data_IF_515566113769
#
_entry.id   IF_515566113769
#
_cell.length_a   1.000
_cell.length_b   1.000
_cell.length_c   1.000
_cell.angle_alpha   90.00
_cell.angle_beta   90.00
_cell.angle_gamma   90.00
#
_symmetry.space_group_name_H-M   'P 1'
#
loop_
_entity.id
_entity.type
_entity.pdbx_description
1 polymer ?
#
# COMPACT_ATOMS: atom_id res chain seq x y z
N UNK A 1 15.30 -8.13 3.71
CA UNK A 1 13.72 -7.66 3.43
C UNK A 1 13.02 -7.06 4.53
N UNK A 2 12.74 -8.19 5.41
CA UNK A 2 11.98 -7.98 6.30
C UNK A 2 11.80 -6.97 7.68
N UNK A 3 12.65 -6.62 7.81
CA UNK A 3 13.06 -5.63 8.33
C UNK A 3 12.64 -4.31 8.25
N UNK A 4 13.09 -4.00 6.50
CA UNK A 4 12.52 -2.66 6.28
C UNK A 4 10.85 -2.39 5.55
N UNK A 5 10.00 -3.60 5.24
CA UNK A 5 8.85 -3.47 5.48
C UNK A 5 8.18 -3.34 6.74
N UNK A 6 8.68 -4.16 7.83
CA UNK A 6 8.04 -3.61 9.15
C UNK A 6 8.35 -2.75 9.57
N UNK A 7 9.56 -2.09 9.64
CA UNK A 7 9.65 -0.45 9.80
C UNK A 7 8.64 0.56 9.20
N UNK A 8 8.66 0.34 7.81
CA UNK A 8 7.64 1.19 6.82
C UNK A 8 6.56 1.41 7.46
N UNK A 9 6.28 -0.13 7.90
CA UNK A 9 4.77 0.25 8.16
C UNK A 9 4.52 1.09 9.38
N UNK A 10 5.63 0.24 10.70
CA UNK A 10 5.40 1.03 11.85
C UNK A 10 5.62 2.13 11.83
N UNK A 11 6.29 2.93 10.77
CA UNK A 11 6.59 4.79 10.04
C UNK A 11 5.18 4.98 9.56
N UNK A 12 4.57 4.42 8.70
CA UNK A 12 3.21 4.59 8.01
C UNK A 12 2.26 5.12 9.26
N UNK A 13 1.80 3.82 10.18
CA UNK A 13 0.73 3.73 11.14
C UNK A 13 0.76 3.89 12.69
N UNK A 14 2.35 4.35 12.90
CA UNK A 14 3.00 4.41 14.19
C UNK A 14 3.18 3.03 14.76
N UNK A 15 4.31 2.94 16.12
CA UNK A 15 4.64 2.29 16.38
C UNK A 15 3.62 1.11 16.92
N UNK A 16 2.75 1.81 18.50
CA UNK A 16 1.72 1.27 18.73
C UNK A 16 0.19 1.47 18.18
N UNK A 17 0.56 1.01 17.26
CA UNK A 17 -0.57 0.91 15.96
C UNK A 17 -1.87 -0.72 16.46
N UNK A 18 -3.23 -0.46 16.92
CA UNK A 18 -3.71 -1.85 17.30
C UNK A 18 -3.74 -3.04 15.99
N UNK A 19 -3.33 -2.19 14.65
CA UNK A 19 -3.56 -2.96 13.59
C UNK A 19 -2.52 -3.60 13.80
N UNK A 20 -1.08 -3.68 13.99
CA UNK A 20 0.32 -4.22 13.67
C UNK A 20 0.23 -4.84 14.75
N UNK A 21 -0.40 -4.48 15.84
CA UNK A 21 -0.11 -5.79 16.80
C UNK A 21 -1.34 -6.60 17.37
N UNK A 22 -2.38 -6.45 16.55
CA UNK A 22 -3.70 -7.53 16.30
C UNK A 22 -2.80 -8.23 14.72
N UNK A 23 -1.71 -8.37 14.47
CA UNK A 23 -1.73 -9.07 12.96
C UNK A 23 -1.77 -8.12 11.71
N UNK A 24 -2.75 -7.52 11.77
CA UNK A 24 -3.94 -7.23 10.53
C UNK A 24 -3.07 -6.32 9.36
N UNK A 25 -2.01 -5.69 10.02
CA UNK A 25 -0.80 -5.05 8.57
C UNK A 25 0.42 -5.64 8.44
N UNK A 26 0.85 -5.83 7.15
CA UNK A 26 1.82 -5.88 6.29
C UNK A 26 2.56 -5.53 5.70
N UNK A 27 3.38 -5.33 5.14
CA UNK A 27 4.30 -4.26 4.26
C UNK A 27 4.99 -4.94 2.91
N UNK A 28 5.24 -5.13 2.29
CA UNK A 28 5.81 -5.79 0.95
C UNK A 28 6.81 -4.53 0.36
N UNK A 29 7.93 -4.79 0.10
CA UNK A 29 9.07 -3.57 -0.61
C UNK A 29 8.57 -3.84 -2.13
N UNK A 30 8.87 -2.85 -2.89
CA UNK A 30 8.04 -2.33 -3.94
C UNK A 30 9.41 -1.85 -4.93
N UNK A 31 9.47 -1.16 -6.16
CA UNK A 31 10.14 -0.35 -6.85
C UNK A 31 9.37 1.41 -6.69
N UNK A 32 9.44 1.89 -5.51
CA UNK A 32 8.88 3.09 -5.10
C UNK A 32 7.46 3.57 -5.59
N UNK A 33 7.03 4.45 -5.33
CA UNK A 33 5.61 4.98 -4.80
C UNK A 33 4.62 4.45 -6.32
N UNK A 34 5.16 4.58 -7.88
CA UNK A 34 4.52 3.87 -8.71
C UNK A 34 4.68 2.56 -8.90
N UNK A 35 5.84 1.91 -8.39
CA UNK A 35 5.54 0.63 -8.64
C UNK A 35 4.45 -0.10 -7.31
N UNK A 36 4.36 0.53 -6.39
CA UNK A 36 3.58 0.28 -4.61
C UNK A 36 2.26 0.28 -5.69
N UNK A 37 1.39 1.77 -6.04
CA UNK A 37 0.59 1.89 -6.95
C UNK A 37 0.38 0.16 -7.94
N UNK A 38 1.02 0.02 -8.94
CA UNK A 38 1.06 -1.08 -9.95
C UNK A 38 0.25 -2.40 -8.51
N UNK A 39 1.17 -2.68 -8.26
CA UNK A 39 1.40 -4.02 -7.33
C UNK A 39 -0.15 -3.55 -6.73
N UNK A 40 -0.13 -2.94 -5.82
CA UNK A 40 -1.80 -2.91 -5.11
C UNK A 40 -2.55 -2.90 -6.29
N UNK A 41 -2.86 -2.10 -7.28
CA UNK A 41 -3.77 -1.93 -8.14
C UNK A 41 -4.20 -3.80 -8.64
N UNK A 42 -3.05 -3.86 -9.60
CA UNK A 42 -3.27 -5.77 -9.48
C UNK A 42 -3.57 -6.85 -8.49
N UNK A 43 -3.23 -6.68 -6.96
CA UNK A 43 -3.97 -7.11 -6.13
C UNK A 43 -5.18 -7.40 -5.74
N UNK A 44 -5.77 -6.30 -5.86
CA UNK A 44 -7.32 -6.13 -5.83
C UNK A 44 -7.63 -6.18 -7.52
N UNK A 45 -6.77 -6.48 -8.49
CA UNK A 45 -7.76 -6.66 -9.53
C UNK A 45 -8.04 -8.21 -9.74
N UNK A 46 -6.65 -8.33 -9.82
CA UNK A 46 -6.28 -10.74 -9.41
C UNK A 46 -6.96 -11.50 -8.57
N UNK A 47 -7.45 -10.91 -7.32
CA UNK A 47 -7.76 -11.67 -6.50
C UNK A 47 -9.39 -10.71 -5.91
N UNK A 48 -9.89 -10.03 -6.03
CA UNK A 48 -11.04 -9.39 -5.80
C UNK A 48 -11.83 -8.60 -7.12
N UNK A 49 -11.17 -8.67 -8.00
CA UNK A 49 -12.33 -8.38 -8.81
C UNK A 49 -12.40 -7.45 -9.24
N UNK A 50 -12.19 -6.42 -8.64
CA UNK A 50 -12.13 -5.16 -8.87
C UNK A 50 -11.66 -4.62 -9.83
N UNK A 51 -12.31 -3.38 -10.89
CA UNK A 51 -12.03 -3.26 -12.16
C UNK A 51 -12.46 -1.19 -12.12
N UNK A 52 -12.91 -0.96 -11.25
CA UNK A 52 -13.28 0.23 -11.35
C UNK A 52 -12.15 1.26 -10.24
N UNK A 53 -11.60 2.27 -10.64
CA UNK A 53 -11.23 2.82 -9.44
C UNK A 53 -11.28 4.44 -9.83
N UNK A 54 -11.73 4.93 -8.77
CA UNK A 54 -11.75 6.66 -8.33
C UNK A 54 -10.32 7.44 -8.19
N UNK A 55 -10.44 8.39 -8.85
CA UNK A 55 -9.25 9.54 -8.73
C UNK A 55 -9.63 10.81 -8.43
N UNK A 56 -8.90 11.68 -7.62
CA UNK A 56 -9.10 12.53 -7.30
C UNK A 56 -9.08 13.70 -9.07
N UNK A 57 -9.84 14.74 -9.19
CA UNK A 57 -9.60 15.70 -10.06
C UNK A 57 -9.36 17.35 -9.66
N UNK A 58 -8.11 17.59 -9.40
CA UNK A 58 -6.88 17.37 -10.17
C UNK A 58 -6.14 16.09 -9.84
N UNK A 59 -5.41 15.33 -10.35
CA UNK A 59 -4.56 14.44 -9.96
C UNK A 59 -2.61 14.29 -10.32
N UNK A 60 -1.92 13.57 -9.84
CA UNK A 60 -0.55 13.47 -10.32
C UNK A 60 -0.45 13.31 -11.46
N UNK A 61 0.38 13.90 -12.72
CA UNK A 61 0.19 13.61 -14.01
C UNK A 61 -0.91 14.45 -15.04
N UNK A 62 -1.66 14.85 -14.54
CA UNK A 62 -2.52 15.81 -15.44
C UNK A 62 -2.01 17.09 -14.34
N UNK A 63 -1.56 17.95 -15.34
CA UNK A 63 -1.43 19.64 -15.26
C UNK A 63 -1.85 19.99 -16.50
#
# INVERSE_FOLDING_TARGET
LENFSNSSVSMLLGEDNPVITEGRAFGVQTLSGTGSLRVGAELLNKHLKYTNFYYSSPTWGQY
#
